data_IF_101194822118
#
_entry.id   IF_101194822118
#
_cell.length_a   1.000
_cell.length_b   1.000
_cell.length_c   1.000
_cell.angle_alpha   90.00
_cell.angle_beta   90.00
_cell.angle_gamma   90.00
#
_symmetry.space_group_name_H-M   'P 1'
#
loop_
_entity.id
_entity.type
_entity.pdbx_description
1 polymer ?
#
# COMPACT_ATOMS: atom_id res chain seq x y z
N UNK A 1 -0.07 64.43 36.86
CA UNK A 1 0.54 64.91 38.12
C UNK A 1 1.25 63.66 38.82
N UNK A 2 2.81 63.84 38.96
CA UNK A 2 4.10 64.98 38.64
C UNK A 2 5.37 63.89 38.71
N UNK A 3 5.66 63.68 37.59
CA UNK A 3 6.79 64.39 36.89
C UNK A 3 8.11 64.35 38.40
N UNK A 4 8.94 63.76 38.40
CA UNK A 4 10.70 64.38 37.86
C UNK A 4 11.71 62.97 38.61
N UNK A 5 12.60 62.94 37.32
CA UNK A 5 13.66 63.50 37.10
C UNK A 5 14.86 63.55 38.15
N UNK A 6 16.15 63.46 38.20
CA UNK A 6 17.27 63.42 37.14
C UNK A 6 18.55 62.93 37.59
N UNK A 7 19.81 62.69 36.64
CA UNK A 7 20.94 62.25 37.38
C UNK A 7 21.69 61.46 37.70
N UNK A 8 22.59 60.74 36.50
CA UNK A 8 23.65 61.20 35.92
C UNK A 8 24.54 60.96 37.03
N UNK A 9 26.10 60.73 36.68
CA UNK A 9 26.75 60.51 35.97
C UNK A 9 28.20 59.52 36.19
N UNK A 10 28.70 58.62 35.10
CA UNK A 10 30.13 58.75 35.15
C UNK A 10 31.42 57.77 35.63
N UNK A 11 32.36 57.23 35.06
CA UNK A 11 33.50 56.27 34.91
C UNK A 11 33.73 55.41 35.53
N UNK A 12 34.70 54.26 35.77
CA UNK A 12 35.39 54.32 33.97
C UNK A 12 36.10 52.71 33.91
N UNK A 13 36.82 52.09 32.90
CA UNK A 13 37.83 51.12 32.95
C UNK A 13 37.78 50.01 33.58
N UNK A 14 38.22 48.69 32.68
CA UNK A 14 38.48 48.47 31.86
C UNK A 14 38.92 47.12 31.83
N UNK A 15 38.10 45.77 31.42
CA UNK A 15 39.56 44.54 30.93
C UNK A 15 38.65 43.59 29.63
N UNK A 16 39.82 43.34 29.14
CA UNK A 16 39.64 42.53 27.21
C UNK A 16 39.24 41.24 27.77
N UNK A 17 38.70 40.68 26.55
CA UNK A 17 39.06 39.83 25.95
C UNK A 17 38.44 39.09 24.52
N UNK A 18 38.38 38.73 23.36
CA UNK A 18 38.62 38.71 22.27
C UNK A 18 36.94 38.78 21.33
N UNK A 19 36.50 39.64 20.88
CA UNK A 19 35.88 39.21 19.82
C UNK A 19 36.17 39.32 18.25
N UNK A 20 35.04 38.46 17.54
CA UNK A 20 35.20 38.04 16.15
C UNK A 20 34.84 38.63 15.25
N UNK A 21 36.07 39.21 14.07
CA UNK A 21 36.12 39.69 13.12
C UNK A 21 35.04 39.87 12.20
N UNK A 22 33.67 40.47 12.06
CA UNK A 22 32.47 40.31 10.91
C UNK A 22 33.55 40.93 9.96
N UNK A 23 33.68 40.80 8.47
CA UNK A 23 33.77 41.25 7.39
C UNK A 23 32.31 41.63 6.81
N UNK A 24 32.07 42.66 6.30
CA UNK A 24 30.68 43.12 5.71
C UNK A 24 30.55 43.54 4.26
N UNK A 25 30.37 42.70 3.40
CA UNK A 25 30.90 43.12 1.68
C UNK A 25 29.74 44.21 1.40
N UNK A 26 30.38 45.15 0.68
CA UNK A 26 30.55 46.34 0.11
C UNK A 26 30.34 46.74 -1.10
N UNK A 27 29.25 47.41 -1.78
CA UNK A 27 28.73 47.48 -2.93
C UNK A 27 29.62 47.83 -3.59
N UNK A 28 30.13 47.95 -5.08
CA UNK A 28 30.66 49.39 -5.94
C UNK A 28 29.85 49.39 -7.38
N UNK A 29 29.69 50.74 -7.87
CA UNK A 29 28.68 50.80 -9.03
C UNK A 29 29.85 51.15 -10.10
N UNK A 30 28.93 50.57 -11.08
CA UNK A 30 29.61 50.45 -12.81
C UNK A 30 29.72 52.02 -13.21
N UNK A 31 30.07 52.00 -14.37
CA UNK A 31 29.85 53.14 -15.74
C UNK A 31 29.50 52.49 -16.94
N UNK A 32 28.91 53.06 -17.85
CA UNK A 32 28.14 53.17 -19.23
C UNK A 32 29.02 54.39 -19.83
N UNK A 33 29.20 54.77 -21.16
CA UNK A 33 30.10 55.63 -21.58
C UNK A 33 31.07 55.84 -21.85
N UNK A 34 31.73 55.06 -23.20
CA UNK A 34 32.82 55.98 -23.98
C UNK A 34 32.37 55.24 -25.66
N UNK A 35 32.20 56.25 -26.31
CA UNK A 35 31.97 56.82 -28.07
C UNK A 35 33.10 56.32 -28.38
N UNK A 36 32.78 55.67 -29.64
CA UNK A 36 34.45 55.20 -30.69
C UNK A 36 34.41 56.79 -31.87
N UNK A 37 35.60 57.23 -31.89
CA UNK A 37 35.17 58.24 -32.90
C UNK A 37 35.06 58.10 -34.19
N UNK A 38 34.47 59.12 -35.33
CA UNK A 38 34.24 59.18 -36.69
C UNK A 38 35.73 58.82 -37.66
N UNK A 39 35.60 57.84 -38.44
CA UNK A 39 36.38 57.73 -39.50
C UNK A 39 36.04 58.74 -40.78
N UNK A 40 37.10 58.55 -41.54
CA UNK A 40 36.60 59.51 -42.62
C UNK A 40 36.06 58.75 -43.96
N UNK A 41 34.97 59.21 -44.43
CA UNK A 41 34.63 59.26 -45.81
C UNK A 41 35.42 59.39 -47.23
N UNK A 42 34.82 58.38 -47.97
CA UNK A 42 34.74 58.69 -49.53
C UNK A 42 35.97 58.03 -50.18
N UNK A 43 35.51 56.89 -51.49
CA UNK A 43 36.01 56.62 -52.50
C UNK A 43 37.09 56.85 -52.88
N UNK A 44 38.34 55.52 -53.26
CA UNK A 44 38.57 55.60 -54.45
C UNK A 44 38.89 54.09 -54.99
N UNK A 45 38.27 53.97 -56.23
CA UNK A 45 39.07 53.03 -57.05
C UNK A 45 38.69 51.41 -56.96
N UNK A 46 38.11 51.31 -58.62
CA UNK A 46 37.81 50.49 -59.04
C UNK A 46 38.95 49.06 -59.06
N UNK A 47 38.87 47.94 -58.86
CA UNK A 47 39.61 46.88 -59.78
C UNK A 47 39.44 45.69 -59.82
N UNK A 48 38.69 45.16 -61.08
CA UNK A 48 37.98 44.10 -61.34
C UNK A 48 38.83 42.69 -61.30
N UNK A 49 39.26 42.11 -61.00
CA UNK A 49 39.95 40.42 -60.76
C UNK A 49 38.95 39.82 -60.80
N UNK A 50 38.75 38.58 -61.48
CA UNK A 50 37.64 37.29 -61.29
C UNK A 50 39.10 36.25 -60.88
N UNK A 51 38.97 36.18 -59.40
CA UNK A 51 40.07 35.08 -58.84
C UNK A 51 38.74 34.11 -59.35
N UNK A 52 39.13 32.46 -59.08
CA UNK A 52 38.08 31.10 -58.99
C UNK A 52 38.47 31.00 -57.30
N UNK A 53 37.72 31.42 -56.72
CA UNK A 53 36.84 31.11 -55.33
C UNK A 53 36.93 29.62 -55.37
N UNK A 54 38.16 29.44 -54.90
CA UNK A 54 38.52 27.43 -53.95
C UNK A 54 37.51 27.69 -53.22
N UNK A 55 36.64 27.08 -53.15
CA UNK A 55 35.55 26.76 -52.23
C UNK A 55 36.71 26.00 -50.90
N UNK A 56 37.33 26.55 -49.98
CA UNK A 56 37.73 25.61 -48.54
C UNK A 56 36.13 25.99 -48.17
N UNK A 57 36.22 24.63 -48.08
CA UNK A 57 34.87 23.68 -47.12
C UNK A 57 35.51 23.92 -45.22
N UNK A 58 34.18 24.67 -44.41
CA UNK A 58 34.59 25.19 -43.47
C UNK A 58 34.95 23.70 -42.76
N UNK A 59 36.22 23.77 -41.87
CA UNK A 59 36.97 22.36 -40.94
C UNK A 59 35.94 21.81 -40.31
N UNK A 60 34.64 22.74 -39.85
CA UNK A 60 33.40 21.90 -38.92
C UNK A 60 32.51 21.37 -39.72
N UNK A 61 32.39 21.27 -41.37
CA UNK A 61 31.63 20.82 -42.08
C UNK A 61 31.95 19.26 -42.07
N UNK A 62 33.47 18.85 -42.32
CA UNK A 62 33.43 17.96 -41.80
C UNK A 62 33.26 17.05 -40.43
N UNK A 63 33.14 17.45 -39.55
CA UNK A 63 32.37 17.31 -38.29
C UNK A 63 31.16 17.11 -38.64
N UNK A 64 30.28 18.06 -39.32
CA UNK A 64 29.12 17.91 -39.49
C UNK A 64 28.49 16.87 -40.54
N UNK A 65 29.61 16.48 -41.78
CA UNK A 65 29.29 15.40 -42.31
C UNK A 65 29.97 14.21 -41.97
N UNK A 66 30.20 13.99 -40.71
CA UNK A 66 30.79 12.79 -40.02
C UNK A 66 29.60 12.55 -39.07
N UNK A 67 29.57 13.66 -38.74
CA UNK A 67 28.23 13.32 -37.77
C UNK A 67 26.92 12.97 -38.40
N UNK A 68 26.33 13.42 -39.38
CA UNK A 68 25.49 12.60 -40.50
C UNK A 68 25.66 11.38 -40.76
N UNK A 69 26.53 11.26 -41.44
CA UNK A 69 26.90 9.76 -41.79
C UNK A 69 26.70 8.63 -40.63
N UNK A 70 26.88 8.97 -39.12
CA UNK A 70 26.76 8.37 -37.98
C UNK A 70 25.53 7.96 -37.93
N UNK A 71 24.64 9.11 -38.05
CA UNK A 71 23.42 9.46 -37.91
C UNK A 71 22.15 8.44 -38.60
N UNK A 72 22.71 9.00 -39.72
CA UNK A 72 22.08 7.86 -41.49
C UNK A 72 22.52 6.51 -41.60
N UNK A 73 23.91 6.13 -40.69
CA UNK A 73 24.45 4.76 -40.25
C UNK A 73 23.77 4.03 -39.48
N UNK A 74 23.35 4.79 -38.31
CA UNK A 74 22.49 4.49 -36.75
C UNK A 74 20.88 3.96 -37.76
N UNK A 75 20.59 4.59 -38.33
CA UNK A 75 19.56 4.86 -39.11
C UNK A 75 19.40 3.62 -40.43
N UNK A 76 20.19 3.29 -40.54
CA UNK A 76 20.37 1.88 -41.39
C UNK A 76 20.68 0.74 -41.11
N UNK A 77 21.18 0.23 -39.70
CA UNK A 77 21.40 -0.23 -39.15
C UNK A 77 20.81 -0.67 -37.94
N UNK A 78 20.10 -0.58 -37.66
CA UNK A 78 19.04 -0.16 -36.43
C UNK A 78 17.72 -1.35 -37.21
N UNK A 79 17.60 -0.74 -38.45
CA UNK A 79 16.13 -1.72 -39.16
C UNK A 79 17.13 -3.17 -39.16
N UNK A 80 17.82 -2.87 -39.76
CA UNK A 80 18.36 -4.55 -40.11
C UNK A 80 18.57 -5.37 -39.12
N UNK A 81 19.35 -4.57 -37.88
CA UNK A 81 19.12 -5.80 -36.56
C UNK A 81 18.00 -5.96 -36.02
N UNK A 82 16.77 -4.82 -36.01
CA UNK A 82 15.63 -5.37 -35.60
C UNK A 82 15.06 -6.04 -36.41
N UNK A 83 14.94 -6.16 -37.74
CA UNK A 83 14.48 -6.93 -39.08
C UNK A 83 15.01 -8.60 -39.11
N UNK A 84 16.19 -8.91 -38.22
CA UNK A 84 16.94 -10.04 -37.89
C UNK A 84 16.43 -11.69 -37.28
N UNK A 85 15.88 -11.26 -36.56
CA UNK A 85 15.27 -11.77 -35.41
C UNK A 85 13.67 -11.40 -34.46
N UNK A 86 12.65 -11.87 -35.49
CA UNK A 86 11.42 -11.84 -34.90
C UNK A 86 10.33 -11.36 -36.06
N UNK A 87 9.83 -12.61 -36.46
CA UNK A 87 8.44 -12.65 -37.05
C UNK A 87 7.83 -12.82 -35.87
N UNK A 88 7.08 -11.26 -35.16
CA UNK A 88 6.31 -10.85 -34.56
C UNK A 88 5.09 -10.72 -35.94
N UNK A 89 4.34 -11.77 -36.43
CA UNK A 89 3.21 -11.31 -37.19
C UNK A 89 2.36 -10.15 -36.45
N UNK A 90 2.07 -8.90 -36.68
CA UNK A 90 0.82 -8.06 -36.01
C UNK A 90 -0.37 -8.74 -35.91
N UNK A 91 -1.19 -8.71 -35.11
CA UNK A 91 -2.10 -9.38 -34.81
C UNK A 91 -3.12 -9.09 -35.66
N UNK A 92 -3.56 -9.20 -36.58
CA UNK A 92 -4.90 -9.30 -36.99
C UNK A 92 -5.60 -9.28 -36.20
N UNK A 93 -7.25 -8.60 -36.49
CA UNK A 93 -8.14 -8.17 -35.47
C UNK A 93 -8.84 -9.56 -35.28
N UNK A 94 -8.24 -9.91 -34.30
CA UNK A 94 -8.98 -11.62 -34.13
C UNK A 94 -10.61 -11.48 -33.50
N UNK A 95 -11.18 -11.39 -34.18
CA UNK A 95 -12.52 -12.25 -34.39
C UNK A 95 -12.99 -12.99 -33.91
N UNK A 96 -13.41 -13.08 -32.09
CA UNK A 96 -14.06 -13.67 -31.31
C UNK A 96 -12.95 -15.13 -31.63
N UNK A 97 -11.77 -15.58 -30.94
CA UNK A 97 -11.42 -16.78 -30.86
C UNK A 97 -12.03 -17.64 -29.46
N UNK A 98 -13.25 -17.61 -29.50
CA UNK A 98 -13.48 -18.91 -28.28
C UNK A 98 -12.86 -19.48 -27.65
N UNK A 99 -11.64 -19.30 -26.69
CA UNK A 99 -11.00 -19.92 -25.96
C UNK A 99 -11.96 -21.10 -25.50
N UNK A 100 -11.00 -22.25 -25.89
CA UNK A 100 -11.73 -23.54 -25.59
C UNK A 100 -12.50 -24.15 -23.82
N UNK A 101 -13.33 -23.64 -23.63
CA UNK A 101 -14.10 -23.60 -22.18
C UNK A 101 -13.80 -24.50 -21.98
N UNK A 102 -12.59 -25.08 -21.11
CA UNK A 102 -12.02 -26.31 -19.77
C UNK A 102 -12.76 -25.71 -18.97
N UNK A 103 -14.54 -26.02 -18.36
CA UNK A 103 -15.13 -25.82 -17.65
C UNK A 103 -14.93 -26.26 -15.66
N UNK A 104 -13.14 -27.04 -16.24
CA UNK A 104 -12.54 -27.72 -15.06
C UNK A 104 -11.46 -26.58 -14.40
N UNK A 105 -12.01 -25.69 -13.30
CA UNK A 105 -10.97 -25.01 -13.04
C UNK A 105 -10.87 -23.53 -13.34
N UNK A 106 -11.39 -22.49 -14.17
CA UNK A 106 -10.80 -21.28 -14.40
C UNK A 106 -10.45 -20.49 -13.01
N UNK A 107 -9.90 -20.14 -12.61
CA UNK A 107 -9.86 -19.00 -11.77
C UNK A 107 -8.90 -17.51 -12.11
N UNK A 108 -9.18 -16.52 -11.10
CA UNK A 108 -8.61 -15.38 -11.49
C UNK A 108 -8.03 -14.89 -9.94
N UNK A 109 -7.16 -13.47 -10.37
CA UNK A 109 -6.41 -13.26 -8.76
C UNK A 109 -6.92 -11.61 -9.05
N UNK A 110 -6.80 -11.43 -7.39
CA UNK A 110 -7.00 -9.87 -7.28
C UNK A 110 -5.57 -8.96 -7.65
N UNK A 111 -5.62 -7.90 -8.83
CA UNK A 111 -4.99 -7.10 -9.07
C UNK A 111 -4.93 -5.66 -8.39
N UNK A 112 -6.28 -5.35 -7.98
CA UNK A 112 -5.98 -3.94 -7.45
C UNK A 112 -5.48 -4.23 -5.67
N UNK A 113 -5.22 -3.23 -4.91
CA UNK A 113 -4.99 -3.25 -3.71
C UNK A 113 -5.82 -3.84 -2.66
N UNK A 114 -7.14 -3.46 -2.97
CA UNK A 114 -8.02 -4.72 -1.98
C UNK A 114 -9.47 -3.76 -3.69
N UNK A 115 -10.55 -4.90 -4.03
CA UNK A 115 -12.06 -4.47 -3.85
C UNK A 115 -12.94 -4.87 -3.32
N UNK A 116 -14.16 -4.97 -3.95
CA UNK A 116 -15.46 -5.41 -2.86
C UNK A 116 -16.01 -6.84 -4.28
N UNK A 117 -16.27 -7.52 -3.21
CA UNK A 117 -17.27 -8.28 -3.64
C UNK A 117 -18.78 -7.86 -3.19
N UNK A 118 -19.40 -8.08 -4.63
CA UNK A 118 -20.90 -7.81 -4.64
C UNK A 118 -21.86 -8.46 -4.66
N UNK A 119 -23.32 -8.94 -3.89
CA UNK A 119 -24.10 -9.31 -3.95
C UNK A 119 -24.83 -9.53 -5.16
N UNK A 120 -24.30 -8.73 -6.09
CA UNK A 120 -24.98 -8.73 -7.90
C UNK A 120 -24.41 -8.01 -8.49
N UNK A 121 -24.82 -8.20 -9.92
CA UNK A 121 -23.83 -7.26 -10.75
C UNK A 121 -24.48 -6.03 -11.58
N UNK A 122 -24.56 -5.17 -10.49
CA UNK A 122 -24.95 -4.05 -10.30
C UNK A 122 -24.63 -2.47 -9.54
N UNK A 123 -24.28 -1.43 -9.86
CA UNK A 123 -24.39 -0.67 -9.61
C UNK A 123 -25.28 -0.51 -8.42
N UNK A 124 -24.17 -0.46 -7.01
CA UNK A 124 -25.39 -0.13 -5.68
C UNK A 124 -25.26 -1.00 -5.34
N UNK A 125 -25.32 -2.38 -5.87
CA UNK A 125 -25.18 -3.84 -4.82
C UNK A 125 -24.76 -3.54 -3.61
N UNK A 126 -25.18 -4.82 -2.54
CA UNK A 126 -24.34 -4.64 -1.30
C UNK A 126 -23.13 -5.02 -1.62
N UNK A 127 -22.35 -4.67 -0.55
CA UNK A 127 -21.15 -5.54 -0.49
C UNK A 127 -21.16 -6.29 0.53
N UNK A 128 -20.76 -7.40 0.01
CA UNK A 128 -20.49 -8.95 1.39
C UNK A 128 -19.15 -9.39 1.85
N UNK A 129 -18.23 -9.09 0.54
CA UNK A 129 -16.87 -9.09 1.42
C UNK A 129 -15.72 -8.30 0.86
N UNK A 130 -14.79 -8.09 1.27
CA UNK A 130 -13.90 -6.93 0.33
C UNK A 130 -12.66 -8.29 0.22
N UNK A 131 -11.70 -8.14 -0.42
CA UNK A 131 -11.06 -9.00 -0.89
C UNK A 131 -9.56 -8.10 -1.06
N UNK A 132 -8.57 -8.58 -0.85
CA UNK A 132 -6.83 -8.26 -1.17
C UNK A 132 -6.05 -8.56 -2.33
N UNK A 133 -4.99 -7.76 -2.27
CA UNK A 133 -4.46 -7.85 -3.38
C UNK A 133 -3.58 -9.54 -3.30
N UNK A 134 -3.55 -9.87 -4.45
CA UNK A 134 -3.22 -11.18 -4.64
C UNK A 134 -3.69 -12.24 -4.38
N UNK A 135 -4.95 -12.33 -3.99
CA UNK A 135 -5.97 -13.00 -3.34
C UNK A 135 -6.76 -14.20 -4.74
N UNK A 136 -6.18 -15.23 -4.18
CA UNK A 136 -6.96 -16.50 -6.15
C UNK A 136 -8.45 -16.32 -5.55
N UNK A 137 -9.25 -16.57 -6.66
CA UNK A 137 -10.17 -16.56 -6.47
C UNK A 137 -10.94 -17.71 -7.83
N UNK A 138 -11.89 -18.76 -7.42
CA UNK A 138 -12.19 -19.42 -8.63
C UNK A 138 -13.53 -18.44 -9.39
N UNK A 139 -13.14 -18.74 -10.83
CA UNK A 139 -14.58 -18.32 -11.78
C UNK A 139 -15.34 -18.95 -11.88
N UNK A 140 -16.89 -18.29 -11.33
CA UNK A 140 -18.27 -19.31 -11.88
C UNK A 140 -18.41 -18.61 -13.09
N UNK A 141 -18.73 -17.64 -13.47
CA UNK A 141 -19.77 -16.72 -14.01
C UNK A 141 -18.61 -15.37 -15.03
N UNK A 142 -18.75 -15.21 -16.10
CA UNK A 142 -18.35 -14.79 -17.22
C UNK A 142 -18.38 -13.52 -17.75
N UNK A 143 -20.07 -14.25 -18.12
CA UNK A 143 -21.30 -13.96 -18.89
C UNK A 143 -21.32 -12.07 -19.08
N UNK A 144 -20.95 -11.56 -17.81
CA UNK A 144 -21.46 -10.02 -17.49
C UNK A 144 -20.47 -9.29 -18.00
N UNK A 145 -20.23 -8.57 -18.46
CA UNK A 145 -19.57 -7.44 -19.67
C UNK A 145 -18.47 -6.84 -18.51
N UNK A 146 -18.92 -6.67 -17.39
CA UNK A 146 -18.43 -5.40 -16.12
C UNK A 146 -17.88 -6.22 -14.89
N UNK A 147 -18.97 -7.32 -14.83
CA UNK A 147 -18.73 -8.64 -13.44
C UNK A 147 -18.09 -9.15 -14.07
N UNK A 148 -17.70 -10.56 -13.33
CA UNK A 148 -17.44 -12.00 -12.87
C UNK A 148 -17.70 -12.37 -11.73
N UNK A 149 -18.39 -13.24 -12.00
CA UNK A 149 -19.12 -14.02 -10.62
C UNK A 149 -17.84 -15.25 -10.23
N UNK A 150 -17.80 -15.21 -8.92
CA UNK A 150 -16.41 -15.65 -8.82
C UNK A 150 -17.19 -16.41 -6.86
N UNK A 151 -16.19 -17.23 -6.49
CA UNK A 151 -16.16 -18.25 -5.29
C UNK A 151 -14.55 -17.57 -4.84
N UNK A 152 -14.26 -16.65 -3.48
CA UNK A 152 -13.39 -16.99 -2.45
C UNK A 152 -13.20 -18.55 -1.81
N UNK A 153 -11.49 -18.43 -1.68
CA UNK A 153 -11.66 -19.79 -0.65
C UNK A 153 -11.72 -20.30 0.03
N UNK A 154 -12.81 -19.54 0.90
CA UNK A 154 -13.61 -19.73 1.74
C UNK A 154 -14.79 -19.37 1.45
N UNK A 155 -15.54 -19.89 0.65
CA UNK A 155 -17.23 -20.13 -0.24
C UNK A 155 -17.78 -19.09 -0.10
N UNK A 156 -17.49 -17.97 0.30
CA UNK A 156 -18.12 -16.50 -0.47
C UNK A 156 -18.38 -17.09 -1.79
N UNK A 157 -19.75 -16.19 -2.09
CA UNK A 157 -19.66 -16.04 -3.80
C UNK A 157 -20.45 -14.84 -3.89
N UNK A 158 -20.04 -14.12 -4.95
CA UNK A 158 -20.69 -12.69 -5.01
C UNK A 158 -20.13 -12.45 -6.53
N UNK A 159 -19.82 -11.20 -7.18
CA UNK A 159 -19.72 -10.06 -8.14
C UNK A 159 -18.25 -10.07 -8.16
N UNK A 160 -17.59 -9.47 -8.80
CA UNK A 160 -16.14 -8.72 -8.77
C UNK A 160 -16.38 -7.89 -10.05
N UNK A 161 -15.89 -6.63 -9.82
CA UNK A 161 -15.39 -5.78 -11.16
C UNK A 161 -14.22 -6.48 -12.12
N UNK A 162 -14.38 -6.57 -13.13
CA UNK A 162 -13.73 -7.36 -14.27
C UNK A 162 -11.84 -6.87 -13.88
N UNK A 163 -11.88 -5.12 -14.00
CA UNK A 163 -10.89 -4.77 -13.98
C UNK A 163 -9.73 -4.37 -13.11
N UNK A 164 -10.76 -5.15 -11.69
CA UNK A 164 -9.85 -5.70 -10.31
C UNK A 164 -8.91 -6.90 -10.11
N UNK A 165 -9.07 -7.75 -11.23
CA UNK A 165 -8.67 -8.87 -11.35
C UNK A 165 -7.83 -8.95 -12.63
N UNK A 166 -7.30 -10.40 -12.72
CA UNK A 166 -6.30 -11.04 -13.61
C UNK A 166 -7.17 -12.52 -13.82
N UNK A 167 -7.38 -13.01 -15.10
CA UNK A 167 -7.03 -14.52 -15.40
C UNK A 167 -5.41 -14.83 -15.57
N UNK A 168 -4.50 -14.25 -15.25
CA UNK A 168 -3.05 -14.33 -15.56
C UNK A 168 -2.95 -14.82 -13.82
N UNK A 169 -2.70 -16.07 -13.20
CA UNK A 169 -2.78 -16.57 -11.94
C UNK A 169 -0.87 -16.94 -11.81
N UNK A 170 -0.16 -16.51 -12.32
CA UNK A 170 1.29 -16.75 -12.42
C UNK A 170 2.04 -16.42 -11.00
N UNK A 171 1.14 -15.07 -10.80
CA UNK A 171 1.53 -14.24 -9.28
C UNK A 171 1.22 -15.13 -7.95
N UNK A 172 0.36 -16.03 -8.23
CA UNK A 172 0.14 -17.10 -7.24
C UNK A 172 -0.20 -18.61 -7.42
N UNK A 173 1.30 -19.18 -7.75
CA UNK A 173 1.55 -20.19 -8.17
C UNK A 173 2.78 -20.39 -7.33
N UNK A 174 2.03 -21.65 -6.33
CA UNK A 174 3.15 -21.96 -5.04
C UNK A 174 4.73 -22.97 -6.07
N UNK A 175 4.46 -23.29 -6.40
CA UNK A 175 5.46 -24.52 -7.44
C UNK A 175 6.44 -23.40 -8.40
N UNK A 176 5.98 -22.54 -8.77
CA UNK A 176 7.11 -21.23 -9.33
C UNK A 176 7.59 -20.44 -8.08
N UNK A 177 8.07 -20.59 -7.12
CA UNK A 177 8.20 -19.76 -5.90
C UNK A 177 9.33 -20.63 -5.37
N UNK A 178 10.14 -20.02 -4.73
CA UNK A 178 11.13 -20.13 -3.92
C UNK A 178 10.36 -19.87 -2.22
N UNK A 179 9.24 -18.96 -2.17
CA UNK A 179 9.21 -18.01 -0.80
C UNK A 179 8.39 -17.93 -0.62
N UNK A 180 7.05 -18.12 0.32
CA UNK A 180 6.26 -16.81 0.42
C UNK A 180 6.15 -16.01 1.47
N UNK A 181 5.43 -14.89 0.98
CA UNK A 181 5.86 -13.47 1.62
C UNK A 181 4.75 -12.84 2.01
N UNK A 182 4.17 -12.99 3.28
CA UNK A 182 2.62 -12.62 4.25
C UNK A 182 2.96 -11.06 4.76
N UNK A 183 1.89 -9.97 4.26
CA UNK A 183 2.75 -8.32 4.52
C UNK A 183 1.81 -8.86 6.17
N UNK A 184 2.93 -8.03 7.03
CA UNK A 184 2.24 -7.49 8.50
C UNK A 184 2.82 -6.46 8.78
N UNK A 185 2.37 -5.26 7.55
CA UNK A 185 2.28 -3.99 7.71
C UNK A 185 1.01 -3.31 7.54
N UNK A 186 0.26 -2.36 7.84
CA UNK A 186 -0.78 -2.30 7.25
C UNK A 186 -1.03 -2.16 5.53
N UNK A 187 -0.25 -1.29 4.80
CA UNK A 187 0.55 -1.28 3.39
C UNK A 187 2.03 -1.43 3.17
N UNK A 188 2.42 -2.31 2.50
CA UNK A 188 3.52 -2.51 1.36
C UNK A 188 3.63 -2.24 0.36
N UNK A 189 4.36 -1.37 -0.07
CA UNK A 189 4.64 -1.15 -1.58
C UNK A 189 5.46 -2.00 -2.06
N UNK A 190 4.70 -2.39 -3.38
CA UNK A 190 5.54 -2.96 -4.67
C UNK A 190 6.39 -2.59 -5.56
N UNK A 191 7.68 -2.27 -5.57
CA UNK A 191 8.63 -1.48 -6.47
C UNK A 191 9.02 -1.93 -7.86
N UNK A 192 9.11 -1.26 -8.76
CA UNK A 192 9.69 -1.63 -10.02
C UNK A 192 11.08 -2.38 -10.40
N UNK A 193 11.97 -1.45 -8.99
CA UNK A 193 13.17 -2.60 -9.37
C UNK A 193 13.54 -2.22 -7.74
N UNK A 194 14.74 -3.18 -7.54
CA UNK A 194 15.64 -3.69 -5.94
C UNK A 194 15.84 -2.18 -5.65
N UNK A 195 16.22 -1.32 -6.17
CA UNK A 195 17.01 -0.05 -5.72
C UNK A 195 16.34 1.33 -6.52
N UNK A 196 15.89 2.19 -6.27
CA UNK A 196 15.30 3.64 -6.72
C UNK A 196 13.92 3.52 -7.82
N UNK A 197 13.43 2.30 -7.55
CA UNK A 197 11.93 1.61 -8.84
C UNK A 197 10.92 3.03 -8.24
N UNK A 198 10.04 2.79 -8.83
CA UNK A 198 8.56 3.12 -8.51
C UNK A 198 7.72 2.71 -7.93
N UNK A 199 6.76 2.75 -7.67
CA UNK A 199 5.73 1.81 -6.76
C UNK A 199 4.71 1.35 -7.55
N UNK A 200 4.65 -0.10 -7.88
CA UNK A 200 4.13 -0.78 -9.69
C UNK A 200 2.62 -0.86 -8.52
N UNK A 201 2.75 -1.29 -7.43
CA UNK A 201 1.43 -1.48 -6.92
C UNK A 201 1.43 -1.69 -5.56
N UNK A 202 0.29 -2.18 -4.48
CA UNK A 202 0.48 -1.78 -2.94
C UNK A 202 -0.64 -3.45 -2.52
N UNK A 203 0.09 -4.09 -1.08
CA UNK A 203 -0.44 -4.96 -0.90
C UNK A 203 -0.45 -4.67 0.75
N UNK A 204 -2.27 -5.05 1.13
CA UNK A 204 -2.31 -4.97 2.42
C UNK A 204 -1.87 -5.73 3.34
N UNK A 205 -2.15 -5.08 4.49
CA UNK A 205 -1.97 -6.40 5.78
C UNK A 205 -2.83 -7.74 5.58
N UNK A 206 -1.47 -9.28 5.49
CA UNK A 206 -2.30 -10.16 5.08
C UNK A 206 -2.43 -10.92 3.81
N UNK A 207 -2.21 -10.06 3.22
CA UNK A 207 -1.86 -10.17 1.80
C UNK A 207 -0.68 -11.39 1.49
N UNK A 208 -1.26 -12.46 0.39
CA UNK A 208 -0.08 -13.51 0.75
C UNK A 208 0.98 -13.73 -1.20
N UNK A 209 2.28 -13.22 -1.13
CA UNK A 209 2.67 -13.02 -2.35
C UNK A 209 3.38 -14.08 -2.59
N UNK A 210 4.24 -14.93 -3.62
CA UNK A 210 5.21 -15.78 -3.77
C UNK A 210 6.54 -14.92 -4.37
N UNK A 211 7.36 -15.33 -3.72
CA UNK A 211 8.96 -14.69 -4.27
C UNK A 211 9.72 -15.83 -4.82
N UNK A 212 10.19 -15.64 -6.10
CA UNK A 212 10.83 -16.39 -7.23
C UNK A 212 12.62 -15.98 -6.72
N UNK A 213 13.09 -14.82 -6.15
CA UNK A 213 14.26 -14.85 -5.96
C UNK A 213 14.49 -13.32 -4.81
N UNK A 214 15.50 -13.74 -3.89
CA UNK A 214 15.58 -13.03 -2.94
C UNK A 214 17.09 -12.71 -2.48
N UNK A 215 17.79 -11.50 -2.08
CA UNK A 215 18.79 -10.56 -1.73
C UNK A 215 18.93 -10.26 0.19
N UNK A 216 19.67 -10.08 0.59
CA UNK A 216 19.79 -9.86 2.08
C UNK A 216 18.60 -8.78 2.54
N UNK A 217 18.14 -7.95 1.42
CA UNK A 217 17.53 -6.90 1.67
C UNK A 217 15.86 -7.00 1.32
N UNK A 218 15.83 -7.80 0.02
CA UNK A 218 14.71 -7.62 -1.07
C UNK A 218 14.21 -9.15 -1.53
N UNK A 219 13.44 -8.76 -1.85
CA UNK A 219 12.37 -10.07 -2.49
C UNK A 219 11.62 -10.04 -3.57
N UNK A 220 11.96 -10.70 -4.58
CA UNK A 220 11.44 -10.40 -6.42
C UNK A 220 10.05 -11.52 -6.18
N UNK A 221 8.83 -10.81 -6.16
CA UNK A 221 7.43 -11.34 -5.94
C UNK A 221 7.23 -11.43 -7.84
N UNK A 222 6.63 -12.56 -7.96
CA UNK A 222 5.87 -12.59 -9.36
C UNK A 222 4.51 -12.41 -9.20
N UNK A 223 4.02 -11.22 -10.07
CA UNK A 223 2.60 -10.57 -9.95
C UNK A 223 1.92 -10.88 -11.43
N UNK A 224 1.02 -10.91 -11.64
CA UNK A 224 -0.08 -11.04 -12.34
C UNK A 224 0.19 -10.08 -13.96
N UNK A 225 -0.07 -10.94 -14.76
CA UNK A 225 0.72 -10.24 -16.23
C UNK A 225 1.90 -10.38 -16.65
N UNK A 226 2.71 -11.01 -15.56
CA UNK A 226 4.28 -11.77 -16.08
C UNK A 226 5.14 -10.43 -15.54
N UNK A 227 4.53 -9.53 -14.78
CA UNK A 227 5.19 -8.46 -14.17
C UNK A 227 5.74 -8.93 -12.94
N UNK A 228 7.22 -8.31 -12.84
CA UNK A 228 7.85 -8.51 -11.51
C UNK A 228 7.76 -7.23 -10.33
N UNK A 229 8.14 -7.61 -9.49
CA UNK A 229 7.94 -6.81 -8.37
C UNK A 229 9.07 -6.43 -7.38
N UNK A 230 9.02 -6.28 -6.40
CA UNK A 230 10.45 -5.45 -5.53
C UNK A 230 9.57 -5.44 -4.04
N UNK A 231 10.35 -6.07 -3.32
CA UNK A 231 9.37 -6.06 -1.72
C UNK A 231 10.51 -5.74 -0.77
N UNK A 232 10.72 -5.08 0.41
CA UNK A 232 11.70 -5.07 0.89
C UNK A 232 11.26 -6.29 2.59
N UNK A 233 11.91 -7.13 2.98
CA UNK A 233 12.18 -7.99 3.61
C UNK A 233 11.81 -7.65 5.15
N UNK A 234 11.62 -6.14 4.91
CA UNK A 234 10.65 -5.58 6.38
C UNK A 234 9.27 -5.56 6.46
N UNK A 235 8.67 -5.77 7.69
CA UNK A 235 7.50 -5.80 7.69
C UNK A 235 6.80 -7.49 6.99
N UNK A 236 7.35 -8.21 6.94
CA UNK A 236 6.54 -9.62 6.06
C UNK A 236 7.58 -10.38 6.88
N UNK A 237 6.40 -11.47 6.88
CA UNK A 237 6.95 -13.19 7.12
C UNK A 237 7.83 -13.49 5.36
N UNK A 238 8.95 -14.31 5.78
CA UNK A 238 9.63 -14.85 4.71
C UNK A 238 9.54 -16.57 5.00
N UNK A 239 8.47 -17.10 4.42
CA UNK A 239 8.36 -18.46 4.40
C UNK A 239 8.77 -19.51 3.62
N UNK A 240 8.83 -20.52 3.94
CA UNK A 240 8.75 -21.93 2.89
C UNK A 240 7.35 -22.04 2.05
N UNK A 241 7.25 -21.93 0.61
CA UNK A 241 6.37 -21.33 -0.40
C UNK A 241 5.17 -22.26 0.26
N UNK A 242 4.70 -23.35 1.28
CA UNK A 242 3.47 -24.22 1.81
C UNK A 242 3.62 -23.68 3.48
N UNK A 243 4.62 -23.23 3.86
CA UNK A 243 4.43 -23.47 4.89
C UNK A 243 3.49 -22.13 6.00
N UNK A 244 3.05 -22.51 6.58
CA UNK A 244 1.65 -21.41 7.67
C UNK A 244 2.68 -20.76 8.88
N UNK A 245 2.00 -19.63 8.52
CA UNK A 245 2.38 -18.45 9.24
C UNK A 245 2.40 -19.43 10.81
N UNK A 246 3.55 -19.18 11.50
CA UNK A 246 3.94 -20.03 13.12
C UNK A 246 3.47 -19.68 13.55
N UNK A 247 2.14 -20.14 14.45
CA UNK A 247 1.35 -19.66 15.81
C UNK A 247 2.34 -18.92 16.96
N UNK A 248 2.16 -17.91 17.08
CA UNK A 248 2.98 -16.75 18.22
C UNK A 248 2.99 -17.99 19.46
N UNK A 249 4.08 -18.02 20.05
CA UNK A 249 3.99 -18.27 21.57
C UNK A 249 3.27 -17.47 22.38
N UNK A 250 3.20 -16.34 22.32
CA UNK A 250 2.11 -15.05 23.09
C UNK A 250 0.99 -14.66 22.10
N UNK A 251 -0.09 -15.50 21.82
CA UNK A 251 -0.99 -15.61 21.67
C UNK A 251 -1.80 -13.76 21.66
N UNK A 252 -1.90 -13.49 23.01
CA UNK A 252 -2.41 -12.57 23.46
C UNK A 252 -1.85 -11.37 23.05
N UNK A 253 -0.33 -11.11 23.33
CA UNK A 253 0.07 -9.90 22.77
C UNK A 253 0.19 -9.99 21.26
N UNK A 254 0.33 -10.90 20.50
CA UNK A 254 0.15 -10.68 19.09
C UNK A 254 -0.89 -10.36 18.89
N UNK A 255 -2.32 -10.76 19.30
CA UNK A 255 -3.47 -10.41 18.58
C UNK A 255 -3.84 -9.29 18.91
N UNK A 256 -3.58 -8.42 20.26
CA UNK A 256 -3.63 -7.28 20.69
C UNK A 256 -2.29 -6.45 19.79
N UNK A 257 -1.20 -6.67 19.52
CA UNK A 257 -0.69 -5.88 18.63
C UNK A 257 -0.40 -5.68 17.18
N UNK A 258 -1.40 -6.65 16.53
CA UNK A 258 -1.93 -6.73 15.03
C UNK A 258 -3.42 -5.98 15.09
N UNK A 259 -3.78 -5.84 16.32
CA UNK A 259 -5.18 -5.25 16.49
C UNK A 259 -5.22 -3.57 16.56
N UNK A 260 -4.17 -3.37 17.35
CA UNK A 260 -3.40 -1.75 17.27
C UNK A 260 -3.26 -1.15 16.09
N UNK A 261 -2.89 -1.95 14.86
CA UNK A 261 -2.90 -1.00 13.92
C UNK A 261 -4.16 -0.78 13.03
N UNK A 262 -5.23 -1.01 13.71
CA UNK A 262 -6.62 -0.42 13.14
C UNK A 262 -7.54 0.24 14.18
N UNK A 263 -6.00 1.00 15.22
CA UNK A 263 -6.96 1.95 16.24
C UNK A 263 -7.22 3.38 15.23
N UNK A 264 -8.36 4.21 15.32
CA UNK A 264 -8.68 4.71 14.40
C UNK A 264 -8.97 4.69 12.99
N UNK A 265 -9.35 3.63 12.77
CA UNK A 265 -9.97 3.01 11.51
C UNK A 265 -10.74 3.30 11.38
N UNK A 266 -11.46 3.64 9.62
CA UNK A 266 -12.77 4.27 9.61
C UNK A 266 -13.23 2.65 9.24
N UNK A 267 -14.41 2.54 10.36
CA UNK A 267 -15.28 1.55 10.14
C UNK A 267 -16.13 1.13 9.25
N UNK A 268 -15.77 0.39 8.53
CA UNK A 268 -16.62 -0.19 6.98
C UNK A 268 -17.02 -1.52 7.68
N UNK A 269 -18.03 -1.83 7.12
CA UNK A 269 -18.72 -2.98 7.08
C UNK A 269 -18.16 -4.29 6.55
N UNK A 270 -17.63 -5.07 6.58
CA UNK A 270 -16.81 -6.17 5.92
C UNK A 270 -15.53 -5.95 5.10
N UNK A 271 -14.89 -4.79 5.72
CA UNK A 271 -13.64 -4.16 5.15
C UNK A 271 -12.57 -5.17 6.05
N UNK A 272 -11.30 -5.31 5.32
CA UNK A 272 -10.58 -5.93 5.44
C UNK A 272 -9.00 -5.57 5.40
N UNK A 273 -9.28 -3.86 5.35
CA UNK A 273 -7.80 -2.86 4.88
C UNK A 273 -7.88 -1.46 6.04
N UNK A 274 -6.53 -0.80 5.90
CA UNK A 274 -6.57 0.55 7.12
C UNK A 274 -7.39 1.90 6.28
N UNK A 275 -8.02 1.61 5.12
CA UNK A 275 -8.72 2.36 4.55
C UNK A 275 -10.28 2.00 5.22
N UNK A 276 -10.46 1.26 5.61
CA UNK A 276 -12.10 0.54 6.32
C UNK A 276 -11.98 -0.82 6.26
N UNK A 277 -12.54 -0.97 7.68
CA UNK A 277 -12.66 -2.50 8.29
C UNK A 277 -13.54 -2.23 9.46
N UNK A 278 -14.22 -3.34 9.85
CA UNK A 278 -14.79 -3.63 10.73
C UNK A 278 -13.86 -4.30 12.10
N UNK A 279 -14.84 -5.09 13.21
CA UNK A 279 -14.24 -5.51 14.20
C UNK A 279 -13.76 -7.10 13.83
N UNK A 280 -14.59 -7.87 12.90
CA UNK A 280 -14.40 -9.19 12.25
C UNK A 280 -13.36 -9.04 12.00
N UNK A 281 -13.17 -7.64 10.53
CA UNK A 281 -12.06 -8.09 9.70
C UNK A 281 -10.75 -7.64 10.54
N UNK A 282 -10.99 -6.84 11.79
CA UNK A 282 -10.03 -7.03 12.81
C UNK A 282 -9.28 -7.65 13.33
N UNK A 283 -10.28 -9.15 14.01
CA UNK A 283 -10.15 -10.05 14.77
C UNK A 283 -9.08 -11.32 13.66
N UNK A 284 -10.47 -11.11 12.52
CA UNK A 284 -9.38 -12.13 11.20
C UNK A 284 -8.20 -11.32 11.14
N UNK A 285 -7.40 -10.47 10.62
CA UNK A 285 -6.39 -10.09 10.56
C UNK A 285 -5.62 -10.21 11.71
N UNK A 286 -5.87 -10.27 13.17
CA UNK A 286 -4.83 -10.37 14.06
C UNK A 286 -4.71 -12.16 14.25
N UNK A 287 -6.14 -12.47 14.21
CA UNK A 287 -5.81 -14.38 14.42
C UNK A 287 -4.44 -14.61 13.44
N UNK A 288 -4.97 -14.54 12.21
CA UNK A 288 -3.79 -14.80 10.69
C UNK A 288 -2.71 -14.19 11.39
N UNK A 289 -2.02 -13.05 11.63
CA UNK A 289 -0.79 -12.98 11.80
C UNK A 289 -0.14 -13.06 13.39
N UNK A 290 -1.12 -14.28 14.27
CA UNK A 290 -0.75 -14.96 14.86
C UNK A 290 -0.58 -16.55 15.32
N UNK A 291 -0.77 -16.88 13.74
CA UNK A 291 -0.53 -18.12 12.90
C UNK A 291 -1.70 -18.82 13.35
N UNK A 292 -3.22 -17.80 13.62
CA UNK A 292 -4.00 -18.81 14.16
C UNK A 292 -5.21 -19.19 12.41
N UNK A 293 -5.22 -20.41 12.55
CA UNK A 293 -6.19 -20.22 10.60
C UNK A 293 -7.55 -20.03 11.12
N UNK A 294 -7.99 -18.61 10.68
CA UNK A 294 -9.79 -18.66 10.43
C UNK A 294 -10.22 -17.90 8.78
N UNK A 295 -11.66 -17.55 8.66
CA UNK A 295 -12.24 -17.07 7.93
C UNK A 295 -12.37 -15.59 8.56
N UNK A 296 -13.05 -14.59 7.68
CA UNK A 296 -13.25 -13.50 8.00
C UNK A 296 -14.52 -13.16 7.44
N UNK A 297 -15.36 -14.56 8.13
CA UNK A 297 -16.77 -14.31 8.66
C UNK A 297 -16.95 -14.14 10.09
N UNK A 298 -18.45 -13.52 10.36
CA UNK A 298 -18.53 -13.13 12.09
C UNK A 298 -18.73 -14.57 12.58
N UNK A 299 -19.59 -15.40 11.98
CA UNK A 299 -19.73 -16.65 12.46
C UNK A 299 -18.47 -17.60 12.76
N UNK A 300 -17.22 -17.65 11.85
CA UNK A 300 -16.54 -18.03 12.49
C UNK A 300 -15.79 -17.09 13.50
N UNK A 301 -15.46 -16.38 13.38
CA UNK A 301 -15.15 -15.80 14.78
C UNK A 301 -15.67 -15.81 15.85
N UNK A 302 -17.12 -15.33 15.86
CA UNK A 302 -17.54 -15.97 17.02
C UNK A 302 -17.31 -17.17 17.74
N UNK A 303 -16.84 -18.57 16.81
CA UNK A 303 -16.62 -19.59 17.52
C UNK A 303 -15.36 -20.20 17.79
N UNK A 304 -14.67 -18.82 17.74
CA UNK A 304 -12.93 -19.02 18.19
C UNK A 304 -12.58 -19.19 19.35
N UNK A 305 -11.91 -20.22 19.22
CA UNK A 305 -11.45 -20.59 20.74
C UNK A 305 -12.56 -21.14 22.10
N UNK A 306 -12.22 -21.00 23.22
CA UNK A 306 -13.28 -21.32 24.04
C UNK A 306 -14.04 -20.49 24.43
N UNK A 307 -15.41 -21.01 25.03
CA UNK A 307 -16.16 -20.33 25.71
C UNK A 307 -16.16 -19.95 27.29
N UNK A 308 -15.28 -18.91 27.85
CA UNK A 308 -15.34 -18.03 29.04
C UNK A 308 -16.49 -18.01 29.69
N UNK A 309 -17.04 -19.14 30.92
CA UNK A 309 -18.17 -18.32 31.84
C UNK A 309 -17.23 -17.26 32.76
N UNK A 310 -17.66 -16.15 32.83
CA UNK A 310 -18.04 -14.84 33.61
C UNK A 310 -18.67 -14.95 34.38
N UNK A 311 -18.75 -14.15 36.08
CA UNK A 311 -19.34 -14.62 37.12
C UNK A 311 -20.53 -13.15 36.83
N UNK A 312 -21.27 -13.19 37.72
CA UNK A 312 -22.24 -12.02 37.39
C UNK A 312 -22.11 -11.04 38.32
N UNK A 313 -22.31 -9.94 37.71
CA UNK A 313 -22.12 -8.66 38.79
C UNK A 313 -23.39 -8.40 39.81
N UNK A 314 -23.15 -8.86 41.57
CA UNK A 314 -24.49 -8.87 42.41
C UNK A 314 -24.94 -7.77 41.98
N UNK A 315 -24.65 -6.35 41.62
CA UNK A 315 -25.23 -5.30 41.74
C UNK A 315 -26.34 -5.12 40.55
N UNK A 316 -25.88 -5.63 39.30
CA UNK A 316 -26.57 -5.42 38.30
C UNK A 316 -27.18 -6.49 37.33
N UNK A 317 -26.72 -7.62 38.07
CA UNK A 317 -27.04 -9.28 37.36
C UNK A 317 -26.51 -9.12 35.80
N UNK A 318 -25.99 -8.45 35.68
CA UNK A 318 -25.10 -8.94 34.08
C UNK A 318 -23.70 -9.25 34.63
N UNK A 319 -23.22 -9.26 33.15
CA UNK A 319 -21.50 -10.51 33.04
C UNK A 319 -20.52 -9.47 33.74
N UNK A 320 -20.11 -9.79 34.45
CA UNK A 320 -18.66 -9.27 35.09
C UNK A 320 -17.21 -9.18 34.52
N UNK A 321 -17.35 -8.02 33.50
CA UNK A 321 -16.49 -8.14 32.94
C UNK A 321 -14.95 -7.59 33.18
N UNK A 322 -14.77 -7.15 34.53
CA UNK A 322 -13.73 -6.96 35.65
C UNK A 322 -13.09 -8.61 35.42
N UNK A 323 -13.22 -10.00 35.61
CA UNK A 323 -13.29 -10.71 35.04
C UNK A 323 -12.69 -11.26 33.54
N UNK A 324 -12.74 -10.34 32.60
CA UNK A 324 -11.84 -10.67 31.54
C UNK A 324 -10.87 -10.28 31.59
N UNK A 325 -9.51 -10.79 30.44
CA UNK A 325 -8.20 -11.16 30.80
C UNK A 325 -8.38 -10.57 28.91
N UNK A 326 -6.66 -9.99 29.03
CA UNK A 326 -6.29 -9.38 27.35
C UNK A 326 -6.70 -10.47 26.51
N UNK A 327 -6.74 -10.69 25.50
CA UNK A 327 -7.18 -11.26 24.34
C UNK A 327 -8.16 -11.52 24.34
N UNK A 328 -9.15 -11.56 25.31
CA UNK A 328 -10.48 -12.15 25.49
C UNK A 328 -10.99 -11.52 24.25
N UNK A 329 -11.93 -12.34 23.50
CA UNK A 329 -13.13 -11.86 22.01
C UNK A 329 -14.20 -11.75 22.90
N UNK A 330 -14.97 -10.45 23.07
CA UNK A 330 -16.72 -10.22 23.04
C UNK A 330 -17.02 -10.45 22.18
N UNK A 331 -18.34 -11.18 21.66
CA UNK A 331 -19.50 -11.35 21.29
C UNK A 331 -20.49 -10.41 21.54
N UNK A 332 -21.07 -9.56 20.63
CA UNK A 332 -21.73 -8.68 21.13
C UNK A 332 -22.84 -8.74 20.35
N UNK A 333 -23.96 -8.50 20.75
CA UNK A 333 -25.52 -8.55 20.27
C UNK A 333 -25.33 -6.63 19.52
N UNK A 334 -25.25 -6.45 18.13
CA UNK A 334 -26.04 -5.34 17.72
C UNK A 334 -27.25 -5.07 17.52
N UNK A 335 -27.92 -4.45 18.11
CA UNK A 335 -29.03 -4.09 18.40
C UNK A 335 -29.35 -2.53 16.88
N UNK A 336 -28.41 -2.41 16.30
CA UNK A 336 -28.82 -1.23 14.79
C UNK A 336 -29.46 -2.16 13.97
N UNK A 337 -31.09 -2.13 14.38
CA UNK A 337 -31.99 -2.29 12.99
C UNK A 337 -32.53 -3.62 13.34
N UNK A 338 -33.10 -4.29 14.16
CA UNK A 338 -34.09 -5.09 14.27
C UNK A 338 -33.52 -6.93 13.85
N UNK A 339 -32.48 -6.53 13.22
CA UNK A 339 -31.84 -7.69 13.11
C UNK A 339 -30.85 -8.29 14.16
N UNK A 340 -30.65 -9.25 14.44
CA UNK A 340 -30.02 -9.68 15.54
C UNK A 340 -28.25 -9.68 14.80
N UNK A 341 -27.56 -8.48 14.25
CA UNK A 341 -26.33 -8.87 13.97
C UNK A 341 -25.05 -9.06 15.12
N UNK A 342 -24.06 -9.79 14.53
CA UNK A 342 -23.00 -10.17 15.66
C UNK A 342 -21.45 -8.91 15.06
N UNK A 343 -21.69 -8.17 16.35
CA UNK A 343 -20.16 -7.58 16.52
C UNK A 343 -19.74 -7.95 17.59
N UNK A 344 -18.22 -7.17 17.52
CA UNK A 344 -17.07 -8.08 18.41
C UNK A 344 -16.57 -6.87 18.88
N UNK A 345 -15.44 -7.29 19.94
CA UNK A 345 -14.55 -6.77 21.17
C UNK A 345 -13.66 -6.99 21.18
N UNK A 346 -12.63 -6.43 21.56
CA UNK A 346 -11.24 -7.35 22.09
C UNK A 346 -10.81 -6.38 23.50
N UNK A 347 -10.48 -7.31 24.46
CA UNK A 347 -9.93 -7.11 25.71
C UNK A 347 -8.82 -6.63 25.45
N UNK A 348 -8.54 -5.23 25.65
CA UNK A 348 -7.29 -4.69 25.75
C UNK A 348 -6.17 -4.99 26.78
N UNK A 349 -4.84 -4.95 27.25
CA UNK A 349 -4.63 -4.23 28.40
C UNK A 349 -4.79 -3.10 28.82
N UNK A 350 -4.60 -3.05 30.16
CA UNK A 350 -4.95 -1.85 31.12
C UNK A 350 -6.11 -1.61 31.70
N UNK A 351 -7.32 -2.72 31.87
CA UNK A 351 -8.99 -2.53 31.86
C UNK A 351 -9.43 -1.85 30.43
N UNK A 352 -8.70 -2.21 29.23
CA UNK A 352 -9.38 -1.25 28.21
C UNK A 352 -10.19 -2.41 27.15
N UNK A 353 -10.83 -1.51 26.08
CA UNK A 353 -11.73 -2.69 25.07
C UNK A 353 -11.58 -1.94 24.01
N UNK A 354 -11.25 -2.63 22.55
CA UNK A 354 -11.55 -2.10 21.53
C UNK A 354 -12.25 -2.67 20.81
N UNK A 355 -12.97 -1.57 20.16
CA UNK A 355 -14.87 -1.55 19.54
C UNK A 355 -14.63 -0.76 18.85
N UNK A 356 -16.07 -0.88 17.96
CA UNK A 356 -16.87 0.62 17.39
C UNK A 356 -18.01 0.79 18.64
N UNK A 357 -17.64 2.16 18.74
CA UNK A 357 -18.86 3.18 19.60
C UNK A 357 -19.64 3.30 18.62
N UNK A 358 -21.44 2.59 19.16
CA UNK A 358 -22.46 2.78 18.55
C UNK A 358 -22.49 4.43 18.07
N UNK A 359 -22.69 4.75 16.86
CA UNK A 359 -23.02 6.08 16.61
C UNK A 359 -21.56 6.70 15.83
N UNK A 360 -20.35 5.58 16.07
CA UNK A 360 -19.38 6.08 15.45
C UNK A 360 -18.82 5.47 14.37
N UNK A 361 -18.12 5.98 13.37
CA UNK A 361 -17.56 6.01 11.97
C UNK A 361 -15.99 5.00 12.42
N UNK A 362 -15.45 4.91 13.38
CA UNK A 362 -14.50 4.46 13.55
C UNK A 362 -14.30 3.78 14.91
N UNK A 363 -13.18 2.51 14.55
CA UNK A 363 -12.67 1.68 15.85
C UNK A 363 -12.04 2.19 16.53
N UNK A 364 -12.01 2.47 18.02
CA UNK A 364 -10.90 2.91 19.13
C UNK A 364 -11.12 1.95 19.76
N UNK A 365 -10.14 2.19 20.98
CA UNK A 365 -10.25 1.93 22.30
C UNK A 365 -10.13 2.50 23.27
N UNK A 366 -11.36 1.98 24.05
CA UNK A 366 -11.63 2.70 25.37
C UNK A 366 -11.61 2.01 26.91
N UNK A 367 -11.62 2.50 27.95
CA UNK A 367 -11.71 1.94 29.03
C UNK A 367 -13.07 1.30 29.32
N UNK A 368 -12.89 0.16 29.77
CA UNK A 368 -13.58 -0.85 30.28
C UNK A 368 -15.30 -0.34 31.59
N UNK A 369 -14.42 0.15 32.16
CA UNK A 369 -15.48 1.06 33.07
C UNK A 369 -16.06 1.77 32.44
N UNK A 370 -16.02 2.24 31.25
CA UNK A 370 -17.19 3.42 30.83
C UNK A 370 -18.35 3.31 30.44
N UNK A 371 -19.10 3.61 31.50
CA UNK A 371 -20.39 3.19 31.53
C UNK A 371 -21.39 3.51 30.09
N UNK A 372 -21.26 4.68 29.40
CA UNK A 372 -21.43 4.90 27.95
C UNK A 372 -21.05 4.08 27.11
N UNK A 373 -20.82 3.37 27.00
CA UNK A 373 -20.32 1.99 25.94
C UNK A 373 -21.59 0.73 26.11
N UNK A 374 -21.93 0.54 27.77
CA UNK A 374 -23.45 -0.23 27.76
C UNK A 374 -22.71 -1.51 27.20
N UNK A 375 -21.32 -1.75 27.48
CA UNK A 375 -20.84 -3.18 26.97
C UNK A 375 -21.27 -4.08 27.79
N UNK A 376 -21.57 -4.42 28.95
CA UNK A 376 -22.40 -5.43 29.47
C UNK A 376 -23.94 -5.68 29.55
N UNK A 377 -24.51 -4.58 29.07
CA UNK A 377 -25.67 -5.52 28.46
C UNK A 377 -25.82 -5.48 27.05
N UNK A 378 -24.49 -5.81 26.23
CA UNK A 378 -24.45 -5.65 24.95
C UNK A 378 -23.48 -7.44 24.72
N UNK A 379 -23.23 -7.95 25.36
CA UNK A 379 -21.94 -9.25 25.69
C UNK A 379 -22.99 -10.40 25.58
N UNK A 380 -22.95 -11.22 24.40
CA UNK A 380 -23.48 -12.03 24.68
C UNK A 380 -22.77 -13.34 25.36
N UNK A 381 -20.98 -13.27 25.23
CA UNK A 381 -20.53 -14.32 25.90
C UNK A 381 -19.13 -14.53 25.15
N UNK A 382 -18.25 -14.85 25.90
CA UNK A 382 -16.40 -14.51 25.75
C UNK A 382 -16.06 -15.56 25.16
N UNK A 383 -15.07 -15.38 24.64
CA UNK A 383 -14.48 -16.43 23.86
C UNK A 383 -12.83 -16.05 24.53
N UNK A 384 -12.25 -17.11 24.11
CA UNK A 384 -10.74 -17.17 24.62
C UNK A 384 -9.82 -18.06 23.61
N UNK A 385 -8.63 -17.66 22.68
CA UNK A 385 -7.70 -18.60 22.07
C UNK A 385 -6.50 -19.09 22.91
N UNK A 386 -7.09 -20.08 23.53
CA UNK A 386 -5.56 -21.37 24.29
C UNK A 386 -4.84 -21.59 23.22
N UNK A 387 -3.58 -21.53 23.62
CA UNK A 387 -2.38 -22.38 22.59
C UNK A 387 -2.96 -24.23 23.46
N UNK A 388 -3.57 -24.96 22.66
CA UNK A 388 -3.22 -26.16 23.61
C UNK A 388 -1.52 -26.64 22.73
N UNK A 389 -1.20 -26.92 24.19
CA UNK A 389 0.42 -27.49 24.17
C UNK A 389 -0.15 -28.91 23.74
N UNK A 390 0.80 -29.51 22.54
CA UNK A 390 0.83 -30.39 22.14
C UNK A 390 2.23 -30.91 22.47
#
# INVERSE_FOLDING_TARGET
MTENKDKKINDAKTENKPGKIKIVPKELPGPSQITPPDGPSSDDLRGIYISKKKRRLPPWLLAAVIALLILAGIFWILPKVFLGNNEETLPIPIESEQLPHNEENSSVVVTANSCWLYAGPARGSDRVAQLIFNEKLQLLDSSDERYLEVSTGYGVRGFVIRTDVSADTSGVDPEQALYKIVVRTPEKNIMSHAQGGTIIAKAPLGSILYADYQDVQVLRIKLPQGVEGWISKHDVFVLDRQENIPVSDDIESALVSAALTFERATWVPHGLTISGIDMTGVLYLSCKMSGIDVVPQSAAIAQLGDHIGLPDNSETGLIDLRYAKTGDILVLDDVSAGEREIDFALIMPDERVMMRKIGSSTISVYSLTNKGLQLEERVREVRRISVEEH
#
